data_IF_224668414354
#
_entry.id   IF_224668414354
#
_cell.length_a   1.000
_cell.length_b   1.000
_cell.length_c   1.000
_cell.angle_alpha   90.00
_cell.angle_beta   90.00
_cell.angle_gamma   90.00
#
_symmetry.space_group_name_H-M   'P 1'
#
loop_
_entity.id
_entity.type
_entity.pdbx_description
1 polymer ?
#
# COMPACT_ATOMS: atom_id res chain seq x y z
N UNK A 1 8.61 28.57 -7.31
CA UNK A 1 7.52 27.96 -6.24
C UNK A 1 7.98 27.66 -5.38
N UNK A 2 7.61 27.97 -4.23
CA UNK A 2 8.04 27.80 -3.15
C UNK A 2 7.72 26.68 -2.19
N UNK A 3 8.65 25.94 -1.97
CA UNK A 3 8.93 24.31 -2.14
C UNK A 3 8.07 24.24 -0.14
N UNK A 4 6.79 23.91 -0.05
CA UNK A 4 5.72 23.25 0.98
C UNK A 4 6.91 22.71 1.90
N UNK A 5 7.48 23.05 2.81
CA UNK A 5 8.00 21.68 4.03
C UNK A 5 7.23 21.53 4.92
N UNK A 6 7.12 20.27 5.64
CA UNK A 6 6.01 19.76 6.39
C UNK A 6 7.26 19.00 7.18
N UNK A 7 7.23 19.04 9.04
CA UNK A 7 8.05 18.64 9.54
C UNK A 7 7.83 16.81 9.86
N UNK A 8 9.05 16.18 10.34
CA UNK A 8 8.70 15.24 10.97
C UNK A 8 7.99 14.61 11.34
N UNK A 9 7.49 15.60 12.72
CA UNK A 9 5.92 15.92 13.42
C UNK A 9 4.74 15.67 12.67
N UNK A 10 4.04 16.38 11.72
CA UNK A 10 3.65 17.06 11.05
C UNK A 10 3.14 16.34 10.09
N UNK A 11 4.48 15.20 9.41
CA UNK A 11 4.29 14.52 8.65
C UNK A 11 3.60 12.97 9.19
N UNK A 12 4.37 12.14 10.49
CA UNK A 12 3.63 11.19 11.53
C UNK A 12 2.20 11.42 11.71
N UNK A 13 1.61 12.46 11.88
CA UNK A 13 0.38 13.41 12.27
C UNK A 13 -0.91 12.68 11.41
N UNK A 14 -0.25 13.30 10.10
CA UNK A 14 -0.81 13.23 8.64
C UNK A 14 -0.75 11.67 8.28
N UNK A 15 0.23 10.75 8.72
CA UNK A 15 -0.18 9.69 7.90
C UNK A 15 -0.79 8.61 9.29
N UNK A 16 -0.85 9.32 10.46
CA UNK A 16 -1.62 8.46 11.62
C UNK A 16 -2.78 8.62 11.61
N UNK A 17 -3.78 9.94 11.10
CA UNK A 17 -4.94 10.54 11.03
C UNK A 17 -5.12 9.84 9.41
N UNK A 18 -4.52 9.42 8.57
CA UNK A 18 -4.98 8.70 7.45
C UNK A 18 -5.20 7.32 7.47
N UNK A 19 -4.47 6.47 8.33
CA UNK A 19 -4.65 5.31 9.54
C UNK A 19 -5.90 5.37 9.89
N UNK A 20 -6.35 6.07 10.36
CA UNK A 20 -8.32 5.86 11.17
C UNK A 20 -8.91 5.58 10.31
N UNK A 21 -8.66 6.00 9.23
CA UNK A 21 -10.00 5.46 8.30
C UNK A 21 -9.94 4.87 6.67
N UNK A 22 -8.40 4.86 6.07
CA UNK A 22 -8.00 4.26 5.53
C UNK A 22 -6.85 3.14 5.65
N UNK A 23 -7.04 2.15 4.37
CA UNK A 23 -5.75 1.07 4.32
C UNK A 23 -4.92 2.00 3.91
N UNK A 24 -3.71 2.27 4.55
CA UNK A 24 -2.60 3.08 4.33
C UNK A 24 -1.41 2.15 4.14
N UNK A 25 -0.77 1.97 2.86
CA UNK A 25 0.26 1.12 2.18
C UNK A 25 1.43 1.64 2.19
N UNK A 26 2.68 1.35 2.69
CA UNK A 26 4.15 2.17 2.68
C UNK A 26 5.23 1.08 2.38
N UNK A 27 6.46 1.63 2.24
CA UNK A 27 7.48 0.29 2.09
C UNK A 27 7.84 0.20 3.65
N UNK A 28 7.62 -1.04 3.66
CA UNK A 28 8.42 -1.68 5.22
C UNK A 28 9.20 -2.50 4.55
N UNK A 29 10.33 -2.84 5.91
CA UNK A 29 11.27 -3.95 5.39
C UNK A 29 10.93 -5.28 6.14
N UNK A 30 11.34 -5.92 5.21
CA UNK A 30 10.74 -7.24 5.32
C UNK A 30 11.62 -8.59 5.63
N UNK A 31 12.90 -8.10 4.95
CA UNK A 31 13.65 -9.39 4.98
C UNK A 31 15.14 -8.95 4.48
N UNK A 32 16.15 -10.00 4.16
CA UNK A 32 17.23 -9.30 3.82
C UNK A 32 17.84 -10.19 2.98
N UNK A 33 18.67 -9.96 1.84
CA UNK A 33 19.02 -10.78 0.62
C UNK A 33 20.44 -11.38 1.32
N UNK A 34 20.95 -12.61 0.45
CA UNK A 34 21.66 -13.43 1.18
C UNK A 34 23.28 -12.56 1.16
N UNK A 35 23.23 -11.26 0.89
CA UNK A 35 24.66 -9.91 0.68
C UNK A 35 23.82 -9.49 2.56
N UNK A 36 22.53 -9.63 2.59
CA UNK A 36 22.32 -8.93 4.07
C UNK A 36 21.92 -7.40 4.02
N UNK A 37 21.56 -7.47 2.53
CA UNK A 37 20.89 -5.76 2.53
C UNK A 37 19.12 -5.88 2.66
N UNK A 38 18.89 -4.92 3.24
CA UNK A 38 17.51 -4.60 3.65
C UNK A 38 16.48 -5.12 2.45
N UNK A 39 15.48 -5.71 2.59
CA UNK A 39 14.67 -5.39 1.02
C UNK A 39 13.65 -5.01 1.82
N UNK A 40 13.13 -4.51 0.82
CA UNK A 40 11.63 -3.27 0.90
C UNK A 40 10.29 -3.97 0.27
N UNK A 41 9.44 -3.78 1.38
CA UNK A 41 7.99 -4.00 0.01
C UNK A 41 7.25 -3.19 0.57
N UNK A 42 6.34 -2.28 -0.08
CA UNK A 42 4.90 -2.03 0.16
C UNK A 42 3.66 -2.65 1.04
N UNK A 43 3.33 -2.27 1.17
CA UNK A 43 2.56 -3.45 2.34
C UNK A 43 1.68 -2.34 3.28
N UNK A 44 0.64 -3.00 3.92
CA UNK A 44 -0.38 -2.13 4.50
C UNK A 44 0.67 -1.64 6.37
N UNK A 45 0.47 -1.05 6.48
CA UNK A 45 1.18 0.32 7.87
C UNK A 45 0.12 -0.54 8.57
N UNK A 46 0.78 -0.83 9.64
CA UNK A 46 -0.65 -1.14 11.36
C UNK A 46 0.26 -0.01 12.11
N UNK A 47 1.18 0.73 11.82
CA UNK A 47 2.05 1.26 13.13
C UNK A 47 2.83 2.79 12.05
N UNK A 48 3.02 3.79 12.54
CA UNK A 48 3.99 4.78 11.78
C UNK A 48 5.56 4.12 11.40
N UNK A 49 5.56 3.64 12.35
CA UNK A 49 7.20 3.22 13.13
C UNK A 49 7.41 2.43 11.43
N UNK A 50 6.56 1.48 10.94
CA UNK A 50 7.03 0.29 10.39
C UNK A 50 7.03 1.29 8.63
N UNK A 51 6.97 2.12 8.89
CA UNK A 51 7.26 3.10 7.64
C UNK A 51 8.45 3.23 7.14
N UNK A 52 9.30 3.13 6.09
CA UNK A 52 10.66 3.27 5.89
C UNK A 52 10.61 4.24 4.75
N UNK A 53 11.44 5.48 4.89
CA UNK A 53 11.09 6.50 3.40
C UNK A 53 12.71 6.56 3.08
N UNK A 54 13.69 6.20 4.28
CA UNK A 54 15.14 6.14 3.09
C UNK A 54 14.90 4.51 2.52
N UNK A 55 13.79 3.99 2.28
CA UNK A 55 14.20 2.34 1.34
C UNK A 55 14.92 2.84 0.01
N UNK A 56 16.09 2.53 -0.60
CA UNK A 56 16.09 2.90 -1.98
C UNK A 56 15.98 2.44 -3.20
N UNK A 57 15.61 1.39 -3.45
CA UNK A 57 14.16 0.40 -4.08
C UNK A 57 12.99 -0.57 -3.38
N UNK A 58 12.12 -0.63 -4.09
CA UNK A 58 11.24 -1.99 -3.58
C UNK A 58 11.62 -3.12 -4.49
N UNK A 59 11.57 -4.27 -3.33
CA UNK A 59 11.38 -5.70 -4.12
C UNK A 59 10.35 -5.87 -4.81
N UNK A 60 9.27 -5.06 -5.36
CA UNK A 60 7.70 -5.60 -6.02
C UNK A 60 7.18 -3.96 -5.99
N UNK A 61 6.80 -3.73 -7.20
CA UNK A 61 5.89 -2.58 -7.79
C UNK A 61 4.60 -2.37 -6.82
N UNK A 62 4.18 -1.45 -6.82
CA UNK A 62 2.63 -1.27 -6.30
C UNK A 62 1.67 -1.64 -6.88
N UNK A 63 1.68 -2.17 -8.25
CA UNK A 63 1.14 -2.53 -9.26
C UNK A 63 -0.39 -3.21 -8.54
N UNK A 64 -0.13 -4.37 -7.75
CA UNK A 64 -0.73 -5.16 -6.58
C UNK A 64 -1.64 -4.13 -5.92
N UNK A 65 -1.46 -3.33 -5.42
CA UNK A 65 -2.87 -2.36 -5.12
C UNK A 65 -3.78 -1.81 -5.89
N UNK A 66 -3.15 -1.38 -7.30
CA UNK A 66 -3.98 -0.72 -8.40
C UNK A 66 -4.87 -1.73 -9.03
N UNK A 67 -4.58 -2.51 -9.47
CA UNK A 67 -4.85 -4.32 -9.89
C UNK A 67 -4.33 -5.70 -9.42
N UNK A 68 -5.57 -5.89 -8.33
CA UNK A 68 -5.14 -7.38 -7.63
C UNK A 68 -5.24 -8.29 -8.67
N UNK A 69 -4.38 -9.61 -8.03
CA UNK A 69 -4.91 -10.82 -9.68
C UNK A 69 -6.29 -11.23 -9.17
N UNK A 70 -6.78 -11.25 -7.81
CA UNK A 70 -7.88 -11.68 -7.75
C UNK A 70 -8.63 -10.32 -6.66
N UNK A 71 -10.14 -10.97 -6.79
CA UNK A 71 -10.44 -9.49 -6.36
C UNK A 71 -12.17 -10.21 -5.77
N UNK A 72 -12.58 -10.31 -4.66
CA UNK A 72 -13.69 -10.73 -4.05
C UNK A 72 -14.73 -10.18 -3.97
N UNK A 73 -15.77 -9.95 -4.76
CA UNK A 73 -16.93 -9.59 -5.12
C UNK A 73 -17.83 -9.52 -4.25
N UNK A 74 -18.34 -11.04 -3.85
CA UNK A 74 -19.16 -11.14 -2.83
C UNK A 74 -18.62 -12.06 -1.59
N UNK A 75 -19.15 -12.03 -0.65
CA UNK A 75 -19.02 -13.32 0.52
C UNK A 75 -20.32 -13.82 1.14
N UNK A 76 -20.35 -14.85 1.29
CA UNK A 76 -21.48 -15.56 1.77
C UNK A 76 -21.57 -16.44 2.84
N UNK A 77 -22.37 -15.76 3.84
CA UNK A 77 -21.98 -16.90 5.56
C UNK A 77 -23.19 -17.66 5.50
N UNK A 78 -23.35 -18.95 5.16
CA UNK A 78 -24.59 -20.11 5.43
C UNK A 78 -24.63 -20.25 7.26
N UNK A 79 -26.13 -20.06 7.68
CA UNK A 79 -26.05 -20.20 9.07
C UNK A 79 -27.06 -21.23 9.35
N UNK A 80 -27.13 -22.62 9.28
CA UNK A 80 -27.95 -23.40 9.27
C UNK A 80 -29.22 -23.15 7.71
N UNK A 81 -30.25 -22.68 8.17
CA UNK A 81 -31.25 -22.80 6.96
C UNK A 81 -31.50 -21.57 6.45
N UNK A 82 -30.36 -20.40 6.72
CA UNK A 82 -30.48 -18.96 6.66
C UNK A 82 -29.16 -18.04 5.75
N UNK A 83 -29.16 -17.69 4.99
CA UNK A 83 -27.55 -17.11 4.14
C UNK A 83 -27.67 -15.72 4.27
N UNK A 84 -26.83 -15.16 4.55
CA UNK A 84 -26.02 -13.72 4.25
C UNK A 84 -25.48 -13.54 3.62
N UNK A 85 -25.20 -12.71 2.17
CA UNK A 85 -24.84 -12.14 1.63
C UNK A 85 -24.35 -10.65 1.76
N UNK A 86 -23.23 -10.67 1.75
CA UNK A 86 -22.26 -8.91 1.94
C UNK A 86 -21.47 -9.26 0.24
N UNK A 87 -21.98 -8.27 -0.15
CA UNK A 87 -21.40 -8.08 -1.30
C UNK A 87 -20.65 -6.13 -1.57
N UNK A 88 -19.52 -6.53 -1.80
CA UNK A 88 -18.93 -5.25 -1.77
C UNK A 88 -18.73 -4.70 -3.43
N UNK A 89 -19.65 -3.61 -2.97
CA UNK A 89 -19.26 -3.02 -4.14
C UNK A 89 -18.32 -1.90 -4.08
N UNK A 90 -16.84 -1.42 -4.35
CA UNK A 90 -16.04 -0.48 -4.46
C UNK A 90 -15.20 -0.37 -3.51
N UNK A 91 -14.12 -0.59 -4.19
CA UNK A 91 -12.60 0.01 -3.06
C UNK A 91 -12.83 0.77 -1.52
N UNK A 92 -11.92 -0.18 -1.03
CA UNK A 92 -11.37 0.38 0.54
C UNK A 92 -10.63 1.95 -0.01
N UNK A 93 -10.82 2.83 0.43
CA UNK A 93 -9.56 3.83 0.01
C UNK A 93 -8.11 3.58 0.74
N UNK A 94 -7.18 3.60 -0.14
CA UNK A 94 -6.22 3.30 0.06
C UNK A 94 -5.32 4.54 -0.07
N UNK A 95 -4.41 4.89 0.94
CA UNK A 95 -3.19 5.69 0.40
C UNK A 95 -2.11 4.87 0.94
N UNK A 96 -1.34 5.35 -0.28
CA UNK A 96 -0.15 4.38 -0.81
C UNK A 96 0.72 6.10 -0.49
N UNK A 97 1.49 5.41 0.40
CA UNK A 97 2.62 6.80 0.78
C UNK A 97 4.39 6.31 0.39
N UNK A 98 5.00 7.24 0.21
CA UNK A 98 6.47 6.94 0.13
C UNK A 98 6.97 6.44 -1.47
N UNK A 99 6.20 6.39 -2.80
CA UNK A 99 5.90 5.98 -4.05
C UNK A 99 6.69 6.82 -4.61
N UNK A 100 8.59 6.31 -4.70
CA UNK A 100 9.46 6.87 -5.64
C UNK A 100 9.17 7.03 -7.58
N UNK A 101 9.78 8.19 -8.17
CA UNK A 101 9.24 8.27 -9.28
C UNK A 101 9.10 7.15 -10.52
N UNK A 102 10.84 6.12 -9.91
CA UNK A 102 10.95 5.05 -10.32
C UNK A 102 9.58 3.81 -10.22
N UNK A 103 9.19 3.89 -9.26
CA UNK A 103 8.43 3.02 -8.94
C UNK A 103 6.93 3.14 -9.70
N UNK A 104 6.74 4.34 -9.80
CA UNK A 104 5.53 5.18 -10.87
C UNK A 104 5.80 4.64 -12.06
N UNK A 105 6.98 4.80 -12.66
CA UNK A 105 7.32 4.39 -14.04
C UNK A 105 7.63 3.00 -14.64
N UNK A 106 8.14 2.34 -13.40
CA UNK A 106 7.47 1.01 -13.79
C UNK A 106 6.04 0.43 -13.89
N UNK A 107 5.11 1.50 -13.33
CA UNK A 107 3.80 1.09 -13.72
C UNK A 107 3.16 1.33 -14.76
N UNK A 108 4.14 2.46 -16.10
CA UNK A 108 3.88 2.86 -17.14
C UNK A 108 4.35 2.15 -18.40
N UNK A 109 5.22 1.48 -18.12
CA UNK A 109 5.77 0.44 -19.19
C UNK A 109 5.17 -0.83 -19.46
N UNK A 110 4.28 -1.41 -18.41
CA UNK A 110 3.55 -2.47 -18.44
C UNK A 110 2.28 -1.97 -19.45
N UNK A 111 1.84 -1.33 -19.16
CA UNK A 111 0.60 -0.92 -20.09
C UNK A 111 0.33 -0.43 -21.07
N UNK A 112 1.55 -0.42 -21.92
CA UNK A 112 2.39 -0.23 -23.08
C UNK A 112 2.59 -1.67 -23.79
N UNK A 113 2.66 -2.59 -23.55
CA UNK A 113 2.75 -3.91 -24.22
C UNK A 113 1.36 -4.76 -24.07
N UNK A 114 0.35 -3.74 -24.02
CA UNK A 114 -1.11 -4.52 -24.65
C UNK A 114 -1.64 -4.02 -26.13
#
# INVERSE_FOLDING_TARGET
>A
MLDKTITKENFRRMIEALMEENEVIGPKWRDRTAEGKKVFRFSKLNEFEELQMDYTRSASSPRNFFLPYKETLATYNLVETEWDQQIQYTVHPRVIVGIRACDINAHASLTRSW
#
